data_IF_324642888466
#
_entry.id   IF_324642888466
#
_cell.length_a   1.000
_cell.length_b   1.000
_cell.length_c   1.000
_cell.angle_alpha   90.00
_cell.angle_beta   90.00
_cell.angle_gamma   90.00
#
_symmetry.space_group_name_H-M   'P 1'
#
loop_
_entity.id
_entity.type
_entity.pdbx_description
1 polymer ?
#
# COMPACT_ATOMS: atom_id res chain seq x y z
N UNK A 1 -0.34 -8.00 30.30
CA UNK A 1 -0.01 -7.09 29.52
C UNK A 1 0.45 -7.56 28.14
N UNK A 2 0.42 -9.10 27.92
CA UNK A 2 1.07 -9.79 26.20
C UNK A 2 -0.42 -8.51 25.68
N UNK A 3 -1.54 -9.71 25.86
CA UNK A 3 -2.81 -9.69 25.03
C UNK A 3 -3.37 -7.90 24.61
N UNK A 4 -2.49 -6.73 25.46
CA UNK A 4 -2.94 -5.60 25.08
C UNK A 4 -1.67 -4.97 24.04
N UNK A 5 -0.34 -5.26 24.46
CA UNK A 5 0.90 -5.31 23.41
C UNK A 5 0.21 -5.88 22.02
N UNK A 6 0.00 -7.02 21.89
CA UNK A 6 -0.62 -7.76 21.05
C UNK A 6 -1.91 -6.67 20.17
N UNK A 7 -2.90 -6.05 21.08
CA UNK A 7 -3.73 -5.06 20.28
C UNK A 7 -3.39 -4.10 19.78
N UNK A 8 -1.97 -3.71 20.62
CA UNK A 8 -1.90 -2.61 20.23
C UNK A 8 -1.38 -2.36 18.88
N UNK A 9 -0.40 -3.68 18.74
CA UNK A 9 0.54 -3.88 17.27
C UNK A 9 -0.68 -4.06 16.21
N UNK A 10 -1.95 -4.99 16.90
CA UNK A 10 -2.73 -5.30 15.32
C UNK A 10 -3.75 -3.54 15.02
N UNK A 11 -4.00 -3.08 16.35
CA UNK A 11 -4.47 -1.59 15.29
C UNK A 11 -3.50 -0.64 14.76
N UNK A 12 -2.09 -0.40 15.21
CA UNK A 12 -1.22 0.03 14.24
C UNK A 12 -0.78 -0.51 12.87
N UNK A 13 -0.96 -2.05 12.83
CA UNK A 13 -0.31 -2.59 11.50
C UNK A 13 -2.18 -2.23 10.51
N UNK A 14 -3.23 -2.54 11.18
CA UNK A 14 -4.65 -2.08 10.40
C UNK A 14 -4.43 0.08 9.98
N UNK A 15 -4.11 0.66 10.91
CA UNK A 15 -3.62 1.85 10.46
C UNK A 15 -2.60 2.53 9.32
N UNK A 16 -1.60 1.38 9.54
CA UNK A 16 -0.75 1.71 8.75
C UNK A 16 -0.91 0.92 7.29
N UNK A 17 -1.66 -0.44 7.48
CA UNK A 17 -2.26 -0.39 5.86
C UNK A 17 -3.09 0.18 5.14
N UNK A 18 -4.33 0.66 5.99
CA UNK A 18 -4.94 2.00 5.98
C UNK A 18 -4.42 3.10 4.79
N UNK A 19 -3.47 3.78 5.89
CA UNK A 19 -2.72 4.83 5.42
C UNK A 19 -1.90 4.70 4.11
N UNK A 20 -1.33 3.18 3.74
CA UNK A 20 -0.63 2.86 2.86
C UNK A 20 -1.67 2.77 1.41
N UNK A 21 -2.96 1.88 1.53
CA UNK A 21 -3.67 2.10 0.38
C UNK A 21 -4.16 3.79 0.33
N UNK A 22 -4.43 4.59 1.51
CA UNK A 22 -4.46 5.98 0.57
C UNK A 22 -3.45 6.33 0.27
N UNK A 23 -2.09 6.66 0.67
CA UNK A 23 -1.16 6.93 -0.32
C UNK A 23 -1.18 6.15 -1.51
N UNK A 24 -1.23 4.77 -1.69
CA UNK A 24 -1.40 4.25 -2.78
C UNK A 24 -2.40 5.30 -3.95
N UNK A 25 -3.75 5.38 -3.43
CA UNK A 25 -5.02 6.15 -4.42
C UNK A 25 -4.49 7.38 -4.69
N UNK A 26 -3.51 8.09 -3.72
CA UNK A 26 -3.38 9.11 -4.02
C UNK A 26 -2.71 9.86 -4.70
N UNK A 27 -1.49 8.69 -5.30
CA UNK A 27 -0.20 8.44 -6.17
C UNK A 27 -0.58 8.19 -7.21
N UNK A 28 -1.96 6.66 -7.48
CA UNK A 28 -2.68 6.56 -8.37
C UNK A 28 -2.89 7.55 -9.36
N UNK A 29 -3.54 8.33 -8.40
CA UNK A 29 -4.23 9.90 -8.90
C UNK A 29 -3.67 10.61 -9.74
N UNK A 30 -2.54 11.39 -8.81
CA UNK A 30 -1.42 11.87 -9.67
C UNK A 30 -0.73 10.91 -11.08
N UNK A 31 -0.56 10.18 -10.88
CA UNK A 31 0.21 9.63 -11.91
C UNK A 31 -1.57 9.40 -13.48
N UNK A 32 -2.31 8.92 -13.29
CA UNK A 32 -3.23 9.18 -14.09
C UNK A 32 -3.57 10.51 -14.43
N UNK A 33 -3.18 11.79 -13.84
CA UNK A 33 -3.42 13.09 -14.42
C UNK A 33 -3.02 13.85 -14.77
N UNK A 34 -1.66 13.70 -13.64
CA UNK A 34 -0.53 14.45 -13.75
C UNK A 34 1.20 13.79 -14.86
N UNK A 35 0.71 12.40 -15.38
CA UNK A 35 2.00 11.84 -16.62
C UNK A 35 2.83 12.64 -16.99
N UNK A 36 2.05 13.65 -17.99
CA UNK A 36 2.23 14.42 -19.01
C UNK A 36 2.68 15.43 -18.56
N UNK A 37 2.45 16.49 -17.62
CA UNK A 37 3.07 17.35 -17.22
C UNK A 37 4.51 17.16 -16.36
N UNK A 38 4.65 16.02 -15.71
CA UNK A 38 5.62 15.24 -14.67
C UNK A 38 6.65 15.12 -16.18
N UNK A 39 6.50 14.30 -17.32
CA UNK A 39 7.11 14.11 -18.62
C UNK A 39 7.54 15.25 -19.14
N UNK A 40 6.64 16.09 -19.45
CA UNK A 40 7.29 17.58 -19.82
C UNK A 40 8.68 18.33 -19.05
N UNK A 41 8.44 18.51 -17.79
CA UNK A 41 9.44 18.88 -16.69
C UNK A 41 10.33 18.18 -16.92
N UNK A 42 10.41 16.89 -16.85
CA UNK A 42 11.73 15.78 -16.98
C UNK A 42 12.46 16.05 -18.02
N UNK A 43 11.64 15.89 -19.69
CA UNK A 43 11.88 16.16 -20.59
C UNK A 43 12.83 17.75 -20.75
N UNK A 44 12.38 18.90 -19.61
CA UNK A 44 13.11 20.22 -19.97
C UNK A 44 14.60 19.91 -19.11
N UNK A 45 14.35 19.03 -17.99
CA UNK A 45 15.71 18.68 -16.83
C UNK A 45 16.70 18.55 -18.05
N UNK A 46 16.21 17.23 -18.55
CA UNK A 46 17.41 16.32 -19.60
C UNK A 46 17.61 17.20 -21.26
N UNK A 47 16.91 18.31 -20.96
CA UNK A 47 17.44 19.12 -22.43
C UNK A 47 16.74 18.73 -23.85
N UNK A 48 15.07 18.47 -23.78
CA UNK A 48 14.52 18.07 -24.74
C UNK A 48 13.96 19.49 -24.85
N UNK A 49 14.37 19.43 -26.65
CA UNK A 49 13.78 20.72 -27.25
C UNK A 49 12.46 20.40 -26.92
N UNK A 50 11.91 21.95 -26.70
CA UNK A 50 10.86 22.13 -26.36
C UNK A 50 9.54 21.41 -28.49
N UNK A 51 10.05 21.62 -29.32
CA UNK A 51 9.53 21.36 -30.38
C UNK A 51 9.29 19.81 -30.30
N UNK A 52 10.44 19.33 -29.59
CA UNK A 52 10.49 17.17 -29.31
C UNK A 52 10.29 16.86 -28.47
N UNK A 53 9.31 18.09 -27.09
CA UNK A 53 8.10 17.41 -26.09
C UNK A 53 7.40 16.56 -26.41
N UNK A 54 6.49 16.71 -27.36
CA UNK A 54 5.37 15.68 -27.92
C UNK A 54 5.62 14.74 -27.84
N UNK A 55 6.79 13.89 -28.25
CA UNK A 55 7.51 13.32 -28.98
C UNK A 55 7.88 12.35 -27.28
N UNK A 56 8.50 13.05 -26.41
CA UNK A 56 8.53 12.50 -25.18
C UNK A 56 7.69 12.34 -23.64
N UNK A 57 6.69 11.01 -24.21
CA UNK A 57 6.01 10.96 -23.27
C UNK A 57 6.09 9.51 -22.63
N UNK A 58 5.77 9.56 -20.99
CA UNK A 58 5.52 8.02 -20.06
C UNK A 58 4.61 7.34 -20.79
N UNK A 59 4.96 6.22 -20.98
CA UNK A 59 4.38 5.05 -21.09
C UNK A 59 3.43 4.93 -19.88
N UNK A 60 2.34 5.26 -19.91
CA UNK A 60 1.81 5.38 -18.77
C UNK A 60 0.98 4.31 -17.64
N UNK A 61 1.01 3.28 -19.01
CA UNK A 61 0.83 1.96 -18.75
C UNK A 61 2.15 1.34 -17.76
N UNK A 62 3.33 1.39 -18.57
CA UNK A 62 4.54 0.98 -17.62
C UNK A 62 4.62 1.43 -16.05
N UNK A 63 4.45 2.53 -16.39
CA UNK A 63 4.49 3.57 -15.09
C UNK A 63 3.37 3.34 -14.00
N UNK A 64 2.17 2.75 -13.73
CA UNK A 64 0.86 2.52 -13.48
C UNK A 64 1.20 0.78 -12.96
N UNK A 65 1.95 0.25 -13.93
CA UNK A 65 2.31 -1.32 -13.79
C UNK A 65 3.42 -1.29 -12.89
N UNK A 66 4.44 -1.02 -12.86
CA UNK A 66 5.64 -0.94 -11.68
C UNK A 66 5.33 0.51 -10.41
N UNK A 67 4.48 0.88 -10.44
CA UNK A 67 4.40 1.73 -9.29
C UNK A 67 3.07 1.22 -8.34
N UNK A 68 2.00 0.76 -9.25
CA UNK A 68 1.09 -0.13 -8.54
C UNK A 68 1.93 -1.33 -7.91
N UNK A 69 2.30 -2.33 -8.88
CA UNK A 69 2.74 -3.40 -8.36
C UNK A 69 3.95 -3.25 -7.03
N UNK A 70 4.83 -1.93 -6.90
CA UNK A 70 5.99 -2.73 -5.83
C UNK A 70 5.21 -1.73 -4.67
N UNK A 71 4.23 -0.54 -4.40
CA UNK A 71 3.59 -0.05 -3.51
C UNK A 71 2.28 -1.41 -3.18
N UNK A 72 1.52 -2.14 -3.96
CA UNK A 72 0.69 -2.75 -3.30
C UNK A 72 1.47 -3.61 -2.62
N UNK A 73 2.55 -4.86 -3.33
CA UNK A 73 3.24 -5.68 -2.84
C UNK A 73 3.70 -5.09 -1.35
N UNK A 74 4.25 -4.26 -1.38
CA UNK A 74 5.02 -3.66 -0.05
C UNK A 74 3.83 -3.62 0.90
N UNK A 75 2.85 -3.13 0.94
CA UNK A 75 1.63 -2.29 1.69
C UNK A 75 0.81 -3.54 2.29
N UNK A 76 1.01 -4.49 1.14
CA UNK A 76 0.28 -5.59 1.87
C UNK A 76 1.35 -6.81 2.89
N UNK A 77 2.58 -6.45 2.13
CA UNK A 77 3.54 -7.76 3.18
C UNK A 77 3.72 -7.04 4.58
N UNK A 78 4.49 -5.67 4.61
CA UNK A 78 4.75 -4.66 6.04
C UNK A 78 3.24 -4.43 6.83
N UNK A 79 2.31 -4.29 6.33
CA UNK A 79 0.92 -4.10 7.12
C UNK A 79 0.24 -4.94 7.40
N UNK A 80 -0.15 -5.68 5.93
CA UNK A 80 -1.46 -6.57 5.62
C UNK A 80 -1.10 -7.73 5.87
N UNK A 81 -0.10 -8.63 6.17
CA UNK A 81 0.09 -9.65 6.24
C UNK A 81 0.11 -9.50 7.86
N UNK A 82 1.08 -8.90 8.33
CA UNK A 82 0.99 -8.98 9.93
C UNK A 82 0.04 -8.59 10.83
N UNK A 83 -1.11 -7.38 9.93
CA UNK A 83 -2.45 -7.70 10.87
C UNK A 83 -3.12 -8.78 10.41
N UNK A 84 -3.20 -9.39 9.63
CA UNK A 84 -4.42 -10.53 8.96
C UNK A 84 -3.56 -11.69 10.22
N UNK A 85 -2.25 -11.96 10.53
CA UNK A 85 -1.47 -13.26 11.38
C UNK A 85 -2.15 -13.04 12.39
N UNK A 86 -2.17 -11.61 13.21
CA UNK A 86 -2.53 -11.11 14.02
C UNK A 86 -4.10 -11.22 14.44
N UNK A 87 -4.89 -10.61 13.48
CA UNK A 87 -6.54 -10.62 13.64
C UNK A 87 -6.89 -12.04 13.84
N UNK A 88 -6.71 -13.35 13.06
CA UNK A 88 -6.61 -14.66 12.92
C UNK A 88 -6.05 -15.11 14.46
N UNK A 89 -5.12 -15.25 14.56
CA UNK A 89 -4.38 -15.66 16.18
C UNK A 89 -5.21 -15.17 17.08
N UNK A 90 -5.68 -13.90 17.18
CA UNK A 90 -6.81 -13.66 18.12
C UNK A 90 -8.24 -14.33 18.14
N UNK A 91 -8.63 -14.64 16.99
CA UNK A 91 -9.91 -15.54 16.58
C UNK A 91 -9.78 -16.54 17.25
N UNK A 92 -8.44 -17.38 16.84
CA UNK A 92 -8.50 -18.74 16.91
C UNK A 92 -8.09 -19.37 18.75
N UNK A 93 -7.44 -18.40 18.89
CA UNK A 93 -7.51 -18.59 20.76
C UNK A 93 -8.50 -18.28 21.32
N UNK A 94 -9.40 -17.36 21.06
CA UNK A 94 -10.60 -17.05 21.80
C UNK A 94 -12.09 -18.40 21.54
N UNK A 95 -11.78 -18.65 20.11
CA UNK A 95 -13.00 -19.93 20.13
C UNK A 95 -12.07 -21.45 20.36
N UNK A 96 -10.89 -21.81 21.16
CA UNK A 96 -10.23 -22.41 21.66
C UNK A 96 -10.56 -22.54 23.08
N UNK A 97 -10.46 -21.24 23.88
CA UNK A 97 -11.00 -20.89 25.22
C UNK A 97 -12.53 -21.29 25.43
N UNK A 98 -13.53 -20.59 24.36
CA UNK A 98 -15.03 -21.28 24.06
C UNK A 98 -15.43 -22.69 24.41
N UNK A 99 -14.23 -23.93 23.78
CA UNK A 99 -14.95 -24.95 23.77
C UNK A 99 -14.21 -25.71 25.06
N UNK A 100 -13.06 -25.01 25.55
CA UNK A 100 -12.45 -25.92 27.02
C UNK A 100 -13.41 -25.64 27.66
N UNK A 101 -14.15 -23.77 27.81
CA UNK A 101 -14.76 -23.88 28.63
C UNK A 101 -16.21 -24.31 29.03
N UNK A 102 -16.55 -25.03 28.01
CA UNK A 102 -18.19 -26.22 27.65
C UNK A 102 -18.00 -27.53 28.09
N UNK A 103 -16.79 -27.35 27.99
CA UNK A 103 -16.25 -29.42 28.29
C UNK A 103 -15.80 -29.49 29.56
N UNK A 104 -16.08 -28.48 30.20
CA UNK A 104 -15.70 -28.87 31.91
C UNK A 104 -16.76 -28.85 32.55
#
# INVERSE_FOLDING_TARGET
MKNEYLRAIEGFAFRAFLIAIGFQMFTLSILAFGSDEIAAIHGSMIGIKESNMEQFKYDWKLQLFFFVSVFKVAGILLFGIPWAVLRFSKIFRDNGLETENNDG
#
